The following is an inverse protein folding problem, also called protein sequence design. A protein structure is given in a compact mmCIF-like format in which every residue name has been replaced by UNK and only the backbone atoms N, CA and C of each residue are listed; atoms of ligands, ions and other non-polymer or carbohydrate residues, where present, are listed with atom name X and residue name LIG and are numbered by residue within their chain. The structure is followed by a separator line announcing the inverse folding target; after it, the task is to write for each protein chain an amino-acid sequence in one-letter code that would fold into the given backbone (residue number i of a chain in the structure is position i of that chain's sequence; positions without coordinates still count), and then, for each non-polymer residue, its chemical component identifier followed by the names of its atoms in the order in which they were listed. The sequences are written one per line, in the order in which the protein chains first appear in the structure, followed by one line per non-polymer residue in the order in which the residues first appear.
data_IF_079731795332
#
_entry.id   IF_079731795332
#
_cell.length_a   1.000
_cell.length_b   1.000
_cell.length_c   1.000
_cell.angle_alpha   90.00
_cell.angle_beta   90.00
_cell.angle_gamma   90.00
#
_symmetry.space_group_name_H-M   'P 1'
#
loop_
_entity.id
_entity.type
_entity.pdbx_description
1 polymer ?
#
# COMPACT_ATOMS: atom_id res chain seq x y z
N UNK A 1 6.37 -37.18 -78.89
CA UNK A 1 6.67 -37.70 -77.13
C UNK A 1 6.57 -35.69 -77.03
N UNK A 2 5.30 -35.71 -76.32
CA UNK A 2 5.42 -35.53 -74.54
C UNK A 2 6.39 -34.80 -74.40
N UNK A 3 5.62 -33.47 -74.21
CA UNK A 3 5.14 -32.84 -72.78
C UNK A 3 3.84 -31.72 -72.40
N UNK A 4 2.99 -32.40 -71.75
CA UNK A 4 2.04 -31.54 -71.41
C UNK A 4 2.47 -31.14 -69.79
N UNK A 5 1.91 -29.51 -69.79
CA UNK A 5 2.12 -29.36 -68.92
C UNK A 5 0.70 -28.44 -68.51
N UNK A 6 -0.60 -29.36 -67.83
CA UNK A 6 -1.97 -28.73 -67.42
C UNK A 6 -1.69 -28.43 -65.93
N UNK A 7 -2.05 -27.18 -65.66
CA UNK A 7 -2.86 -27.02 -64.69
C UNK A 7 -3.45 -25.75 -64.46
N UNK A 8 -4.59 -25.46 -64.74
CA UNK A 8 -5.75 -25.07 -64.16
C UNK A 8 -6.12 -24.01 -63.33
N UNK A 9 -6.90 -23.24 -63.54
CA UNK A 9 -7.46 -21.86 -63.10
C UNK A 9 -8.34 -22.17 -62.03
N UNK A 10 -8.41 -21.64 -60.94
CA UNK A 10 -8.86 -21.90 -59.90
C UNK A 10 -9.04 -20.55 -59.20
N UNK A 11 -10.23 -20.47 -58.80
CA UNK A 11 -11.29 -18.98 -58.55
C UNK A 11 -11.06 -18.36 -57.19
N UNK A 12 -10.80 -17.56 -56.59
CA UNK A 12 -11.63 -16.23 -55.24
C UNK A 12 -10.70 -16.72 -54.27
N UNK A 13 -10.38 -15.63 -53.64
CA UNK A 13 -10.68 -14.89 -52.71
C UNK A 13 -10.05 -13.10 -52.43
N UNK A 14 -10.95 -12.52 -52.45
CA UNK A 14 -10.36 -11.05 -51.98
C UNK A 14 -9.68 -10.83 -51.08
N UNK A 15 -8.66 -9.89 -50.85
CA UNK A 15 -8.14 -9.16 -49.86
C UNK A 15 -7.72 -7.81 -50.47
N UNK A 16 -8.65 -7.00 -49.95
CA UNK A 16 -8.44 -5.61 -50.52
C UNK A 16 -7.16 -5.06 -49.42
N UNK A 17 -6.07 -4.76 -50.26
CA UNK A 17 -5.05 -4.24 -49.77
C UNK A 17 -5.34 -2.49 -49.97
N UNK A 18 -6.50 -2.36 -48.98
CA UNK A 18 -6.82 -0.93 -48.79
C UNK A 18 -6.65 0.26 -48.61
N UNK A 19 -5.44 0.90 -49.12
CA UNK A 19 -4.63 1.89 -48.30
C UNK A 19 -5.10 2.71 -47.08
N UNK A 20 -4.25 3.35 -46.52
CA UNK A 20 -3.91 4.35 -45.37
C UNK A 20 -5.01 5.24 -46.44
N UNK A 21 -5.76 5.85 -45.46
CA UNK A 21 -6.79 7.12 -46.28
C UNK A 21 -6.32 7.87 -44.64
N UNK A 22 -5.64 9.22 -44.94
CA UNK A 22 -6.31 10.18 -44.03
C UNK A 22 -7.51 10.65 -44.61
N UNK A 23 -8.83 10.13 -43.31
CA UNK A 23 -9.40 11.07 -43.27
C UNK A 23 -9.29 12.61 -42.48
N UNK A 24 -8.98 13.36 -43.58
CA UNK A 24 -9.53 15.14 -43.72
C UNK A 24 -10.54 15.34 -43.56
N UNK A 25 -10.80 15.01 -42.21
CA UNK A 25 -12.20 16.28 -41.43
C UNK A 25 -11.80 17.41 -42.07
N UNK A 26 -12.38 18.11 -42.77
CA UNK A 26 -12.65 19.58 -42.83
C UNK A 26 -13.02 19.68 -40.93
N UNK A 27 -11.59 20.38 -41.15
CA UNK A 27 -11.89 21.15 -39.83
C UNK A 27 -12.16 22.48 -39.73
N UNK A 28 -14.18 22.36 -39.18
CA UNK A 28 -14.40 23.68 -39.21
C UNK A 28 -13.81 24.14 -38.17
N UNK A 29 -13.25 25.75 -38.70
CA UNK A 29 -12.82 26.48 -38.09
C UNK A 29 -13.52 26.68 -36.25
N UNK A 30 -14.73 25.84 -36.31
CA UNK A 30 -15.54 26.25 -35.05
C UNK A 30 -15.40 25.12 -34.32
N UNK A 31 -14.63 23.97 -34.32
CA UNK A 31 -14.30 22.94 -33.83
C UNK A 31 -13.96 23.22 -32.26
N UNK A 32 -15.04 23.13 -31.51
CA UNK A 32 -15.15 23.26 -29.66
C UNK A 32 -13.75 22.66 -29.51
N UNK A 33 -13.10 23.63 -28.69
CA UNK A 33 -11.63 23.06 -28.07
C UNK A 33 -12.53 22.65 -26.80
N UNK A 34 -12.85 21.96 -26.76
CA UNK A 34 -13.35 21.27 -25.10
C UNK A 34 -11.60 20.37 -25.04
N UNK A 35 -11.11 20.74 -23.63
CA UNK A 35 -10.53 20.24 -22.88
C UNK A 35 -10.69 18.53 -22.47
N UNK A 36 -9.38 18.35 -22.68
CA UNK A 36 -9.83 16.38 -23.08
C UNK A 36 -8.54 16.20 -22.00
N UNK A 37 -9.00 14.58 -21.23
CA UNK A 37 -8.15 14.29 -20.13
C UNK A 37 -7.32 13.49 -20.83
N UNK A 38 -6.30 12.66 -20.56
CA UNK A 38 -5.91 11.13 -20.02
C UNK A 38 -4.32 11.04 -19.12
N UNK A 39 -4.93 9.25 -18.64
CA UNK A 39 -3.89 9.23 -17.79
C UNK A 39 -2.97 7.99 -18.16
N UNK A 40 -1.95 8.28 -17.63
CA UNK A 40 -0.63 6.51 -17.73
C UNK A 40 -0.21 7.03 -16.10
N UNK A 41 -0.79 5.73 -15.61
CA UNK A 41 0.31 5.54 -14.21
C UNK A 41 1.25 4.31 -14.82
N UNK A 42 2.54 4.30 -14.20
CA UNK A 42 3.72 3.45 -14.64
C UNK A 42 3.10 1.79 -14.44
N UNK A 43 3.23 0.47 -15.25
CA UNK A 43 2.76 -0.61 -14.92
C UNK A 43 2.75 -1.36 -13.38
N UNK A 44 1.85 -1.17 -12.50
CA UNK A 44 1.96 -2.11 -11.36
C UNK A 44 1.71 -3.57 -11.79
N UNK A 45 2.72 -4.14 -11.55
CA UNK A 45 2.32 -6.41 -11.35
C UNK A 45 1.75 -6.64 -10.31
N UNK A 46 1.27 -5.61 -9.04
CA UNK A 46 1.08 -5.96 -8.23
C UNK A 46 -0.53 -5.41 -7.87
N UNK A 47 -1.44 -5.90 -7.61
CA UNK A 47 -2.76 -5.34 -7.26
C UNK A 47 -3.01 -4.48 -5.87
N UNK A 48 -3.90 -3.50 -5.65
CA UNK A 48 -4.37 -2.54 -4.64
C UNK A 48 -3.58 -1.12 -4.99
N UNK A 49 -2.32 -1.14 -5.81
CA UNK A 49 -1.79 -0.22 -6.30
C UNK A 49 -2.45 0.80 -6.91
N UNK A 50 -2.25 2.16 -7.02
CA UNK A 50 -3.14 3.41 -7.97
C UNK A 50 -2.17 3.02 -9.30
N UNK A 51 -3.05 2.30 -10.88
CA UNK A 51 -2.25 1.87 -11.58
C UNK A 51 -3.52 2.33 -12.47
N UNK A 52 -3.47 1.67 -13.69
CA UNK A 52 -4.06 2.44 -15.05
C UNK A 52 -5.42 1.54 -15.44
N UNK A 53 -5.71 0.86 -13.93
CA UNK A 53 -6.54 0.14 -13.88
C UNK A 53 -7.50 0.52 -12.81
N UNK A 54 -7.47 0.25 -11.65
CA UNK A 54 -7.74 0.89 -10.55
C UNK A 54 -8.40 2.10 -10.36
N UNK A 55 -7.32 3.56 -11.14
CA UNK A 55 -7.89 4.75 -11.26
C UNK A 55 -9.09 4.65 -12.50
N UNK A 56 -9.45 3.80 -13.09
CA UNK A 56 -10.90 3.80 -13.88
C UNK A 56 -12.05 2.71 -13.38
N UNK A 57 -11.87 2.44 -11.93
CA UNK A 57 -12.61 2.05 -11.22
C UNK A 57 -13.46 3.18 -10.72
N UNK A 58 -14.77 2.79 -10.35
CA UNK A 58 -16.36 3.93 -9.86
C UNK A 58 -15.16 5.13 -8.81
N UNK A 59 -15.02 6.30 -9.17
CA UNK A 59 -14.72 7.03 -7.94
C UNK A 59 -16.24 7.35 -6.91
N UNK A 60 -17.19 7.10 -7.04
CA UNK A 60 -17.87 6.89 -6.43
C UNK A 60 -18.84 5.81 -5.36
N UNK A 61 -18.48 4.81 -6.00
CA UNK A 61 -18.73 3.39 -5.44
C UNK A 61 -17.84 3.28 -3.91
N UNK A 62 -18.77 3.00 -2.52
CA UNK A 62 -18.35 2.89 -1.32
C UNK A 62 -17.07 2.10 -1.45
N UNK A 63 -16.86 0.82 -2.31
CA UNK A 63 -15.55 0.10 -1.88
C UNK A 63 -14.35 0.50 -2.60
N UNK A 64 -14.10 1.76 -3.63
CA UNK A 64 -13.53 1.53 -5.07
C UNK A 64 -13.35 2.75 -4.78
N UNK A 65 -11.85 3.01 -5.62
CA UNK A 65 -11.01 3.81 -5.17
C UNK A 65 -10.43 4.63 -6.63
N UNK A 66 -11.62 4.73 -7.66
CA UNK A 66 -11.18 5.22 -8.97
C UNK A 66 -10.82 6.76 -8.94
N UNK A 67 -10.68 7.39 -10.36
CA UNK A 67 -10.91 8.71 -10.87
C UNK A 67 -9.57 9.71 -9.81
N UNK A 68 -9.74 10.77 -10.45
CA UNK A 68 -8.75 11.74 -10.15
C UNK A 68 -9.30 12.83 -9.71
N UNK A 69 -8.87 14.05 -9.09
CA UNK A 69 -9.52 15.43 -9.02
C UNK A 69 -7.95 15.78 -9.32
N UNK A 70 -8.31 17.40 -10.06
CA UNK A 70 -7.68 18.26 -10.61
C UNK A 70 -7.83 19.81 -10.17
N UNK A 71 -6.62 20.07 -10.24
CA UNK A 71 -6.58 21.65 -9.78
C UNK A 71 -6.29 22.35 -11.26
N UNK A 72 -6.69 23.31 -11.81
CA UNK A 72 -6.51 23.94 -12.54
C UNK A 72 -6.14 25.04 -12.68
N UNK A 73 -5.23 26.00 -12.97
CA UNK A 73 -4.71 27.26 -12.96
C UNK A 73 -4.79 28.12 -14.36
N UNK A 74 -5.55 29.05 -14.57
CA UNK A 74 -5.65 30.22 -15.57
C UNK A 74 -4.31 30.76 -15.29
N UNK A 75 -3.46 31.01 -16.10
CA UNK A 75 -2.25 32.27 -16.04
C UNK A 75 -2.03 33.02 -16.72
N UNK A 76 -3.38 33.21 -18.04
CA UNK A 76 -2.76 34.09 -19.10
C UNK A 76 -1.79 33.90 -19.65
N UNK A 77 -1.05 34.96 -20.84
CA UNK A 77 -0.14 34.58 -21.10
C UNK A 77 1.42 34.52 -20.28
N UNK A 78 1.45 34.43 -18.65
CA UNK A 78 2.37 33.74 -18.37
C UNK A 78 2.81 32.58 -18.39
N UNK A 79 3.77 32.38 -17.73
CA UNK A 79 3.91 31.20 -17.14
C UNK A 79 4.01 30.84 -15.56
N UNK A 80 3.89 29.44 -15.17
CA UNK A 80 3.59 28.95 -13.83
C UNK A 80 4.03 29.75 -12.85
N UNK A 81 5.93 29.53 -13.23
CA UNK A 81 6.88 30.16 -12.41
C UNK A 81 6.39 31.63 -12.06
N UNK A 82 5.77 32.04 -13.07
CA UNK A 82 5.61 33.72 -12.85
C UNK A 82 4.67 34.13 -12.43
N UNK A 83 4.06 33.49 -12.44
CA UNK A 83 1.80 33.49 -11.81
C UNK A 83 1.81 32.70 -10.60
N UNK A 84 2.43 31.90 -10.22
CA UNK A 84 2.07 30.88 -9.15
C UNK A 84 1.81 31.68 -7.62
N UNK A 85 2.57 32.60 -7.45
CA UNK A 85 2.44 33.45 -6.24
C UNK A 85 1.43 34.03 -5.99
N UNK A 86 0.49 34.23 -7.45
CA UNK A 86 -0.83 35.15 -7.12
C UNK A 86 -1.97 34.69 -7.71
N UNK A 87 -1.76 32.98 -8.18
CA UNK A 87 -2.90 32.49 -9.07
C UNK A 87 -3.59 31.21 -8.24
N UNK A 88 -5.00 31.40 -8.03
CA UNK A 88 -5.16 30.02 -6.92
C UNK A 88 -6.01 29.09 -8.24
N UNK A 89 -6.43 28.01 -7.86
CA UNK A 89 -7.21 27.13 -8.60
C UNK A 89 -8.44 27.25 -9.62
N UNK A 90 -9.29 28.75 -9.80
CA UNK A 90 -9.52 29.39 -9.81
C UNK A 90 -10.36 28.73 -11.81
N UNK A 91 -9.50 27.66 -12.42
CA UNK A 91 -10.40 27.30 -13.51
C UNK A 91 -10.79 25.74 -13.26
N UNK A 92 -10.65 25.05 -12.40
CA UNK A 92 -10.68 23.75 -11.89
C UNK A 92 -10.22 23.85 -10.18
N UNK A 93 -11.35 23.51 -9.50
CA UNK A 93 -11.22 23.37 -8.01
C UNK A 93 -11.93 21.58 -8.03
N UNK A 94 -10.59 21.10 -7.43
CA UNK A 94 -10.87 19.53 -7.39
C UNK A 94 -11.65 19.39 -8.49
N UNK A 95 -11.63 19.19 -9.22
CA UNK A 95 -12.22 19.11 -10.70
C UNK A 95 -12.34 17.18 -10.89
N UNK A 96 -13.51 16.31 -10.46
CA UNK A 96 -13.37 14.96 -10.76
C UNK A 96 -13.49 14.88 -12.00
N UNK A 97 -12.09 13.85 -12.29
CA UNK A 97 -12.27 13.31 -14.16
C UNK A 97 -12.47 11.99 -13.47
N UNK A 98 -13.71 11.05 -14.47
CA UNK A 98 -13.98 9.87 -14.14
C UNK A 98 -13.58 8.79 -15.29
N UNK A 99 -13.61 7.35 -15.52
CA UNK A 99 -13.78 6.55 -17.26
C UNK A 99 -14.84 6.30 -16.92
N UNK A 100 -15.60 6.69 -18.13
CA UNK A 100 -16.98 6.01 -18.81
C UNK A 100 -16.85 5.21 -20.12
N UNK A 101 -16.99 3.53 -19.00
CA UNK A 101 -17.28 2.94 -20.24
C UNK A 101 -17.90 2.88 -21.53
N UNK A 102 -19.07 3.74 -21.07
CA UNK A 102 -19.57 3.24 -22.29
C UNK A 102 -19.47 4.82 -23.07
N UNK A 103 -18.35 5.87 -23.22
CA UNK A 103 -18.14 6.58 -24.38
C UNK A 103 -17.06 5.70 -25.18
N UNK A 104 -17.17 6.51 -26.45
CA UNK A 104 -16.41 6.00 -27.59
C UNK A 104 -16.49 4.99 -27.97
N UNK A 105 -17.94 4.49 -28.78
CA UNK A 105 -18.41 2.95 -29.29
C UNK A 105 -18.53 1.70 -28.11
N UNK A 106 -18.15 1.99 -26.65
CA UNK A 106 -17.74 0.96 -25.55
C UNK A 106 -15.97 0.83 -25.36
N UNK A 107 -15.09 1.52 -26.03
CA UNK A 107 -13.84 1.59 -26.13
C UNK A 107 -13.62 2.54 -24.35
N UNK A 108 -14.57 3.35 -24.16
CA UNK A 108 -14.00 4.10 -22.38
C UNK A 108 -13.69 5.40 -22.93
N UNK A 109 -13.62 6.15 -21.82
CA UNK A 109 -12.94 7.29 -21.87
C UNK A 109 -13.09 8.36 -20.92
N UNK A 110 -12.00 8.87 -20.86
CA UNK A 110 -12.02 9.89 -19.26
C UNK A 110 -13.20 11.19 -19.64
N UNK A 111 -13.96 11.08 -18.82
CA UNK A 111 -14.93 12.32 -18.70
C UNK A 111 -15.17 13.45 -17.44
N UNK A 112 -15.54 14.20 -17.46
CA UNK A 112 -15.82 15.64 -16.58
C UNK A 112 -16.87 16.84 -16.23
N UNK A 113 -17.01 16.93 -15.64
CA UNK A 113 -18.53 17.82 -15.76
C UNK A 113 -18.50 18.88 -14.42
N UNK A 114 -18.64 20.20 -14.45
CA UNK A 114 -19.18 20.93 -16.41
C UNK A 114 -17.79 20.82 -16.87
N UNK A 115 -18.22 21.10 -18.53
CA UNK A 115 -17.14 21.01 -19.05
C UNK A 115 -16.15 22.24 -19.85
N UNK A 116 -15.20 22.17 -19.72
CA UNK A 116 -14.22 23.36 -19.72
C UNK A 116 -13.54 22.96 -21.33
N UNK A 117 -13.19 24.90 -21.63
CA UNK A 117 -12.71 24.90 -23.02
C UNK A 117 -11.13 25.75 -23.26
N UNK A 118 -10.48 25.29 -24.05
CA UNK A 118 -9.41 25.97 -24.23
C UNK A 118 -9.39 27.97 -24.13
N UNK A 119 -8.50 29.03 -23.95
CA UNK A 119 -8.75 29.96 -24.32
C UNK A 119 -8.57 30.09 -25.97
N UNK A 120 -9.32 31.68 -25.95
CA UNK A 120 -9.47 31.16 -27.40
C UNK A 120 -7.60 32.68 -27.93
N UNK A 121 -7.31 33.27 -26.89
CA UNK A 121 -5.73 33.80 -27.27
C UNK A 121 -4.80 32.71 -26.88
N UNK A 122 -3.66 32.46 -28.12
CA UNK A 122 -2.93 31.13 -28.35
C UNK A 122 -1.26 31.26 -27.12
N UNK A 123 -1.43 32.56 -26.91
CA UNK A 123 -0.36 33.21 -25.60
C UNK A 123 -1.03 32.47 -23.96
N UNK A 124 -2.49 32.25 -24.12
CA UNK A 124 -2.71 31.80 -22.49
C UNK A 124 -2.46 30.30 -22.21
N UNK A 125 -1.93 30.07 -20.83
CA UNK A 125 -1.30 29.02 -20.41
C UNK A 125 -2.76 28.54 -19.32
N UNK A 126 -2.90 27.19 -18.96
CA UNK A 126 -3.32 26.51 -17.87
C UNK A 126 -2.38 25.56 -17.27
N UNK A 127 -2.34 25.62 -15.64
CA UNK A 127 -1.65 24.59 -15.50
C UNK A 127 -2.22 24.08 -14.68
N UNK A 128 -2.00 22.47 -14.46
CA UNK A 128 -2.72 21.17 -13.85
C UNK A 128 -2.12 20.71 -12.84
N UNK A 129 -2.44 20.20 -11.60
CA UNK A 129 -2.02 19.66 -10.79
C UNK A 129 -3.01 18.60 -10.59
N UNK A 130 -3.16 17.19 -10.61
CA UNK A 130 -3.63 16.49 -10.30
C UNK A 130 -3.41 15.04 -8.91
N UNK A 131 -4.57 14.96 -8.58
CA UNK A 131 -4.78 13.41 -7.56
C UNK A 131 -5.09 12.20 -7.72
N UNK A 132 -4.86 11.20 -7.55
CA UNK A 132 -5.79 10.04 -6.95
C UNK A 132 -5.27 9.34 -5.74
N UNK A 133 -6.34 8.61 -5.17
CA UNK A 133 -8.13 8.85 -5.89
C UNK A 133 -8.73 9.84 -5.63
N UNK A 134 -9.65 9.87 -6.36
CA UNK A 134 -10.38 11.49 -6.22
C UNK A 134 -11.04 11.22 -4.42
N UNK A 135 -11.54 12.20 -3.90
CA UNK A 135 -12.66 12.57 -2.97
C UNK A 135 -13.01 13.36 -3.45
N UNK A 136 -14.54 13.24 -2.96
CA UNK A 136 -15.93 14.32 -3.46
C UNK A 136 -15.94 14.85 -1.73
N UNK A 137 -15.70 14.39 -0.62
CA UNK A 137 -15.80 15.14 0.48
C UNK A 137 -14.56 15.79 0.85
N UNK A 138 -13.49 16.78 -0.05
CA UNK A 138 -12.45 17.25 -0.06
C UNK A 138 -11.99 17.95 1.24
N UNK A 139 -12.89 18.25 1.42
CA UNK A 139 -12.34 19.13 3.34
C UNK A 139 -12.43 18.51 4.56
N UNK A 140 -12.60 16.96 4.32
CA UNK A 140 -12.58 16.23 5.65
C UNK A 140 -11.88 14.66 4.95
N UNK A 141 -11.95 14.33 3.74
CA UNK A 141 -11.25 13.32 3.65
C UNK A 141 -12.52 12.39 3.56
N UNK A 142 -13.10 11.88 3.92
CA UNK A 142 -13.93 10.86 4.59
C UNK A 142 -13.90 9.18 4.09
N UNK A 143 -13.46 9.54 2.77
CA UNK A 143 -13.20 8.01 2.13
C UNK A 143 -11.76 7.95 1.71
N UNK A 144 -11.23 8.62 1.14
CA UNK A 144 -9.83 8.49 0.67
C UNK A 144 -8.56 8.47 1.76
N UNK A 145 -9.07 9.74 3.19
CA UNK A 145 -7.92 10.40 3.96
C UNK A 145 -7.60 11.69 3.08
N UNK A 146 -7.50 11.64 2.03
CA UNK A 146 -7.46 12.87 1.05
C UNK A 146 -7.89 14.41 1.42
N UNK A 147 -7.48 15.18 2.12
CA UNK A 147 -8.00 16.57 1.99
C UNK A 147 -7.09 17.39 1.13
N UNK A 148 -7.39 18.77 0.34
CA UNK A 148 -7.54 19.33 -0.41
C UNK A 148 -7.20 21.15 -0.49
N UNK A 149 -6.52 22.09 -0.94
CA UNK A 149 -6.50 23.75 -0.43
C UNK A 149 -7.77 24.02 -0.97
N UNK A 150 -8.06 25.06 -0.18
CA UNK A 150 -9.18 25.58 -0.81
C UNK A 150 -9.26 26.36 -2.29
N UNK A 151 -10.13 26.74 -2.57
CA UNK A 151 -10.10 27.08 -4.29
C UNK A 151 -9.81 28.87 -4.61
N UNK A 152 -9.63 29.61 -2.94
CA UNK A 152 -8.62 30.49 -3.22
C UNK A 152 -7.16 30.48 -2.55
N UNK A 153 -6.89 29.30 -2.57
CA UNK A 153 -5.47 28.98 -2.28
C UNK A 153 -4.30 29.49 -3.10
N UNK A 154 -3.20 30.16 -3.33
CA UNK A 154 -2.49 30.71 -4.05
C UNK A 154 -1.48 29.45 -4.34
N UNK A 155 -0.76 29.73 -5.02
CA UNK A 155 0.74 28.78 -5.61
C UNK A 155 0.22 27.36 -5.92
N UNK A 156 1.37 26.70 -5.50
CA UNK A 156 1.04 24.99 -5.64
C UNK A 156 0.56 24.57 -4.56
N UNK A 157 -1.13 23.45 -5.20
CA UNK A 157 -2.04 23.08 -4.48
C UNK A 157 -1.31 22.17 -3.65
N UNK A 158 -1.36 21.76 -1.95
CA UNK A 158 -1.64 21.14 -0.88
C UNK A 158 -2.25 19.90 -0.80
N UNK A 159 -1.62 18.77 -0.42
CA UNK A 159 -3.13 18.26 0.03
C UNK A 159 -2.56 17.57 1.76
N UNK A 160 -3.54 17.24 2.22
CA UNK A 160 -3.59 16.90 3.45
C UNK A 160 -3.63 15.01 3.66
N UNK A 161 -2.70 14.21 4.23
CA UNK A 161 -3.25 12.67 3.68
C UNK A 161 -2.69 12.28 5.42
N UNK A 162 -4.02 11.40 5.07
CA UNK A 162 -4.77 10.69 6.32
C UNK A 162 -4.69 9.03 6.23
N UNK A 163 -3.48 8.47 7.10
CA UNK A 163 -3.71 6.94 6.50
C UNK A 163 -5.03 6.47 7.29
N UNK A 164 -5.06 4.74 6.46
CA UNK A 164 -6.22 4.27 7.19
C UNK A 164 -6.28 3.63 8.42
N UNK A 165 -7.65 3.77 9.41
CA UNK A 165 -7.18 3.63 10.59
C UNK A 165 -7.05 2.05 10.97
N UNK A 166 -6.74 1.48 12.18
CA UNK A 166 -6.11 0.03 12.08
C UNK A 166 -7.65 -0.89 11.87
N UNK A 167 -8.26 -0.65 11.53
CA UNK A 167 -9.49 -1.51 11.49
C UNK A 167 -10.18 -1.61 10.29
N UNK A 168 -8.96 -0.80 9.45
CA UNK A 168 -9.85 -0.45 7.65
C UNK A 168 -7.93 -0.47 6.92
N UNK A 169 -6.92 -1.22 7.50
CA UNK A 169 -5.84 -1.57 6.88
C UNK A 169 -5.94 -2.11 5.38
N UNK A 170 -6.91 -2.76 5.47
CA UNK A 170 -7.14 -3.80 3.59
C UNK A 170 -7.50 -2.42 2.81
N UNK A 171 -7.86 -1.38 3.49
CA UNK A 171 -8.27 -0.42 2.54
C UNK A 171 -7.30 1.07 2.23
N UNK A 172 -6.18 0.77 2.46
CA UNK A 172 -5.47 1.98 2.56
C UNK A 172 -4.94 2.31 1.26
N UNK A 173 -4.85 3.63 1.52
CA UNK A 173 -4.93 4.20 -0.03
C UNK A 173 -3.47 4.84 -0.30
N UNK A 174 -3.26 4.65 -1.72
CA UNK A 174 -1.94 4.86 -2.62
C UNK A 174 -1.97 5.74 -3.34
N UNK A 175 -1.86 6.91 -2.26
CA UNK A 175 -1.85 8.36 -3.32
C UNK A 175 -0.99 8.64 -4.29
N UNK A 176 -1.06 8.85 -5.60
CA UNK A 176 -0.22 9.26 -6.37
C UNK A 176 -0.72 10.91 -7.18
N UNK A 177 0.33 11.43 -7.55
CA UNK A 177 0.09 13.04 -8.14
C UNK A 177 0.73 12.98 -8.79
N UNK A 178 0.31 13.76 -10.04
CA UNK A 178 0.83 14.30 -11.36
C UNK A 178 0.96 16.08 -11.39
N UNK A 179 1.75 16.88 -12.28
CA UNK A 179 1.27 17.86 -12.43
C UNK A 179 1.65 18.02 -14.40
N UNK A 180 1.61 19.50 -15.21
CA UNK A 180 1.52 20.11 -15.97
C UNK A 180 0.88 20.99 -15.92
N UNK A 181 2.51 21.91 -16.07
CA UNK A 181 2.56 23.26 -15.73
C UNK A 181 2.46 23.75 -17.63
N UNK A 182 1.61 25.52 -17.68
CA UNK A 182 2.40 25.90 -18.98
C UNK A 182 2.01 25.43 -20.38
N UNK A 183 0.54 24.49 -19.82
CA UNK A 183 0.07 23.63 -21.29
C UNK A 183 -1.17 25.03 -21.98
N UNK A 184 -1.15 24.17 -23.40
CA UNK A 184 -1.64 25.71 -24.64
C UNK A 184 -2.38 24.34 -25.12
N UNK A 185 -3.67 25.69 -26.40
CA UNK A 185 -4.13 24.92 -27.10
C UNK A 185 -3.02 24.33 -28.14
N UNK A 186 -3.18 22.50 -28.33
CA UNK A 186 -2.15 21.88 -29.40
C UNK A 186 -3.49 21.70 -30.83
N UNK A 187 -3.53 21.65 -31.78
CA UNK A 187 -4.51 21.24 -32.68
C UNK A 187 -3.80 19.76 -33.08
N UNK A 188 -2.20 19.67 -32.93
CA UNK A 188 -2.25 18.25 -33.10
C UNK A 188 -2.57 16.80 -32.20
N UNK A 189 -2.46 17.69 -30.90
CA UNK A 189 -2.85 16.44 -29.89
C UNK A 189 -4.98 16.76 -29.37
N UNK A 190 -5.57 17.62 -30.30
CA UNK A 190 -6.69 18.11 -30.24
C UNK A 190 -6.91 18.77 -29.06
N UNK A 191 -5.92 19.23 -28.22
CA UNK A 191 -5.60 20.20 -27.01
C UNK A 191 -6.00 19.34 -25.60
N UNK A 192 -5.73 17.84 -25.80
CA UNK A 192 -5.51 16.68 -24.76
C UNK A 192 -4.04 16.70 -23.69
N UNK A 193 -4.32 17.21 -22.68
CA UNK A 193 -3.74 16.42 -21.41
C UNK A 193 -3.33 15.30 -20.94
N UNK A 194 -2.47 14.88 -21.12
CA UNK A 194 -2.38 13.53 -20.40
C UNK A 194 -1.24 13.37 -19.11
N UNK A 195 -1.65 13.29 -18.12
CA UNK A 195 -0.84 13.12 -16.97
C UNK A 195 -0.40 11.85 -16.62
N UNK A 196 1.40 12.01 -16.12
CA UNK A 196 2.01 10.73 -15.59
C UNK A 196 2.15 10.92 -14.32
N UNK A 197 1.41 9.72 -13.61
CA UNK A 197 1.03 9.60 -11.89
C UNK A 197 2.19 9.23 -11.60
N UNK A 198 2.60 9.36 -10.51
CA UNK A 198 3.45 9.08 -9.56
C UNK A 198 3.30 8.92 -8.21
N UNK A 199 3.78 7.53 -7.20
CA UNK A 199 3.37 7.18 -5.94
C UNK A 199 4.21 8.85 -5.32
N UNK A 200 3.33 8.93 -4.26
CA UNK A 200 3.88 9.65 -2.78
C UNK A 200 4.67 8.96 -1.60
N UNK A 201 3.90 7.39 -1.65
CA UNK A 201 4.29 7.14 -0.65
C UNK A 201 5.44 5.89 -0.31
N UNK A 202 5.68 5.26 0.11
CA UNK A 202 6.52 3.98 0.48
C UNK A 202 5.35 2.80 0.61
N UNK A 203 5.83 1.68 -0.24
CA UNK A 203 5.25 0.37 -0.19
C UNK A 203 5.58 -0.74 0.71
N UNK A 204 4.90 -1.04 1.44
CA UNK A 204 5.73 -1.69 2.93
C UNK A 204 5.09 -3.45 2.89
N UNK A 205 5.77 -4.55 2.96
CA UNK A 205 5.23 -5.86 2.80
C UNK A 205 6.26 -6.66 3.92
N UNK A 206 6.00 -7.36 4.52
CA UNK A 206 6.32 -8.29 5.74
C UNK A 206 6.33 -9.72 4.73
N UNK A 207 6.95 -10.62 5.26
CA UNK A 207 6.69 -12.15 5.66
C UNK A 207 8.33 -12.90 6.86
N UNK A 208 7.75 -13.52 6.91
CA UNK A 208 8.69 -14.68 8.08
C UNK A 208 8.74 -16.42 7.60
N UNK A 209 10.10 -16.25 8.19
CA UNK A 209 10.19 -17.84 7.75
C UNK A 209 11.13 -18.33 9.26
N UNK A 210 11.36 -19.49 9.63
CA UNK A 210 12.30 -20.26 10.60
C UNK A 210 13.58 -19.93 9.82
N UNK A 211 14.67 -19.73 11.05
CA UNK A 211 15.64 -19.41 10.75
C UNK A 211 16.37 -20.86 10.59
N UNK A 212 18.23 -20.62 11.15
CA UNK A 212 18.81 -21.65 10.82
C UNK A 212 18.77 -23.07 11.85
N UNK A 213 18.20 -24.12 11.52
CA UNK A 213 17.63 -25.21 12.89
C UNK A 213 17.46 -26.28 12.34
N UNK A 214 16.99 -27.57 13.29
CA UNK A 214 16.69 -28.77 12.93
C UNK A 214 14.73 -28.34 13.39
N UNK A 215 13.79 -28.15 12.13
CA UNK A 215 12.38 -27.35 12.36
C UNK A 215 11.64 -28.90 11.48
N UNK A 216 12.22 -30.20 11.45
CA UNK A 216 11.63 -31.43 10.86
C UNK A 216 10.17 -31.58 11.20
N UNK A 217 9.81 -31.32 12.81
CA UNK A 217 8.89 -31.47 13.24
C UNK A 217 7.88 -30.34 13.24
N UNK A 218 8.23 -29.35 12.50
CA UNK A 218 7.18 -28.27 12.81
C UNK A 218 6.76 -28.47 11.48
N UNK A 219 5.46 -28.91 11.27
CA UNK A 219 5.10 -29.73 9.95
C UNK A 219 3.94 -29.04 10.00
N UNK A 220 3.59 -28.29 10.44
CA UNK A 220 2.03 -27.41 10.42
C UNK A 220 1.28 -27.84 11.10
N UNK A 221 0.84 -29.29 11.52
CA UNK A 221 -0.31 -30.09 11.96
C UNK A 221 0.05 -30.31 13.66
N UNK A 222 1.15 -30.92 14.37
CA UNK A 222 1.87 -30.98 15.50
C UNK A 222 2.66 -29.76 15.78
N UNK A 223 3.02 -29.73 15.22
CA UNK A 223 3.56 -28.24 15.61
C UNK A 223 3.87 -27.24 14.96
N UNK A 224 3.94 -26.15 15.21
CA UNK A 224 3.84 -24.65 13.93
C UNK A 224 4.14 -23.49 15.19
N UNK A 225 4.52 -22.55 14.26
CA UNK A 225 4.53 -20.56 14.84
C UNK A 225 3.26 -19.93 14.40
N UNK A 226 2.63 -19.49 15.02
CA UNK A 226 2.10 -18.35 14.86
C UNK A 226 2.16 -16.97 15.31
N UNK A 227 2.22 -16.29 14.64
CA UNK A 227 2.30 -14.35 14.17
C UNK A 227 0.96 -14.28 14.30
N UNK A 228 0.37 -13.87 15.28
CA UNK A 228 -0.92 -13.71 15.96
C UNK A 228 -0.87 -11.96 16.26
N UNK A 229 0.17 -11.30 16.61
CA UNK A 229 -0.04 -9.91 16.55
C UNK A 229 1.34 -9.14 16.25
N UNK A 230 0.96 -8.15 15.54
CA UNK A 230 1.75 -7.05 14.91
C UNK A 230 1.46 -5.39 15.45
N UNK A 231 2.71 -4.69 15.09
CA UNK A 231 2.17 -3.29 15.92
C UNK A 231 3.45 -2.50 15.51
N UNK A 232 3.29 -1.24 14.95
CA UNK A 232 4.43 -0.13 14.98
C UNK A 232 4.11 0.45 16.13
N UNK A 233 5.51 0.49 17.11
CA UNK A 233 5.50 1.14 18.47
C UNK A 233 5.38 2.54 17.92
N UNK A 234 4.30 2.99 19.09
CA UNK A 234 4.12 4.07 19.47
C UNK A 234 5.22 5.46 19.97
N UNK A 235 4.95 6.35 20.01
CA UNK A 235 5.82 7.48 20.47
C UNK A 235 5.70 7.57 22.09
N UNK A 236 4.82 7.10 22.64
CA UNK A 236 4.60 6.84 23.78
C UNK A 236 3.08 5.97 24.59
N UNK A 237 3.29 5.06 24.39
CA UNK A 237 2.13 4.07 24.50
C UNK A 237 1.40 3.79 25.92
N UNK A 238 2.56 4.54 26.98
CA UNK A 238 2.52 3.71 28.40
C UNK A 238 2.64 2.68 28.60
N UNK A 239 2.18 2.09 29.99
CA UNK A 239 2.71 0.76 30.83
C UNK A 239 1.42 -0.13 30.65
N UNK A 240 0.41 0.02 29.71
CA UNK A 240 -1.64 -0.85 29.45
C UNK A 240 -1.63 -0.48 28.44
N UNK A 241 -2.61 -1.71 27.88
CA UNK A 241 -3.44 -1.86 27.18
C UNK A 241 -4.54 -0.56 26.97
N UNK A 242 -4.68 0.03 27.84
CA UNK A 242 -5.35 1.15 27.87
C UNK A 242 -4.91 2.40 27.38
N UNK A 243 -3.92 2.69 27.63
CA UNK A 243 -2.78 3.51 27.74
C UNK A 243 -2.78 3.46 25.96
N UNK A 244 -2.33 2.32 25.44
CA UNK A 244 -2.23 1.77 23.97
C UNK A 244 -0.58 1.04 24.07
N UNK A 245 -0.17 0.59 24.60
CA UNK A 245 0.67 -0.59 24.63
C UNK A 245 0.24 -1.94 24.65
N UNK A 246 0.95 -2.33 23.13
CA UNK A 246 0.06 -3.65 22.42
C UNK A 246 1.01 -5.20 23.21
N UNK A 247 1.80 -5.11 23.73
CA UNK A 247 2.94 -5.58 24.23
C UNK A 247 1.64 -6.72 25.72
N UNK A 248 1.61 -8.32 24.84
CA UNK A 248 0.88 -8.86 25.95
C UNK A 248 1.50 -9.27 27.23
N UNK A 249 2.81 -9.71 26.96
CA UNK A 249 4.19 -9.98 28.00
C UNK A 249 4.48 -9.39 28.57
N UNK A 250 5.04 -8.41 28.27
CA UNK A 250 5.86 -7.08 29.12
C UNK A 250 5.23 -5.46 28.92
N UNK A 251 4.61 -5.52 30.05
CA UNK A 251 4.09 -4.14 30.38
C UNK A 251 5.20 -3.18 30.16
N UNK A 252 6.32 -3.26 30.42
CA UNK A 252 7.42 -2.54 31.08
C UNK A 252 7.99 -2.22 29.00
N UNK A 253 7.28 -2.79 28.41
CA UNK A 253 7.77 -2.52 27.15
C UNK A 253 8.43 -1.16 26.90
N UNK A 254 9.36 -0.77 26.13
CA UNK A 254 10.03 0.73 25.91
C UNK A 254 9.09 1.19 24.55
N UNK A 255 8.28 2.30 24.84
CA UNK A 255 8.02 3.67 23.93
C UNK A 255 8.87 3.51 22.99
N UNK A 256 8.86 4.06 21.62
CA UNK A 256 9.84 4.95 20.93
C UNK A 256 9.46 6.49 20.66
N UNK A 257 10.08 6.78 21.64
CA UNK A 257 9.96 8.56 21.50
C UNK A 257 10.60 8.85 20.52
N UNK A 258 11.82 8.41 19.78
CA UNK A 258 12.05 9.41 18.36
C UNK A 258 11.70 8.65 17.18
N UNK A 259 9.58 8.17 17.15
CA UNK A 259 9.40 7.55 16.48
C UNK A 259 8.96 8.53 15.12
N UNK A 260 9.48 7.98 14.24
CA UNK A 260 8.82 9.07 12.78
C UNK A 260 7.52 8.31 12.31
N UNK A 261 6.71 7.64 12.55
CA UNK A 261 6.03 7.08 11.92
C UNK A 261 4.84 8.27 12.05
N UNK A 262 4.38 8.66 10.66
CA UNK A 262 3.69 9.75 10.60
C UNK A 262 1.99 8.74 10.25
N UNK A 263 1.10 9.46 11.25
CA UNK A 263 -0.45 9.01 10.39
C UNK A 263 -0.78 10.00 9.50
N UNK A 264 -0.50 11.27 9.66
CA UNK A 264 -1.26 12.65 8.60
C UNK A 264 0.51 13.15 8.56
N UNK A 265 0.58 13.70 7.23
CA UNK A 265 1.28 14.31 7.03
C UNK A 265 0.79 15.27 5.48
N UNK A 266 1.45 16.56 5.26
CA UNK A 266 1.30 17.67 4.31
C UNK A 266 1.73 17.04 3.08
N UNK A 267 1.55 17.10 1.73
CA UNK A 267 1.82 17.19 0.52
C UNK A 267 2.01 18.24 -0.03
N UNK A 268 2.94 19.22 0.06
CA UNK A 268 2.93 20.61 -0.57
C UNK A 268 4.67 20.67 -1.54
N UNK A 269 4.38 21.68 -1.95
CA UNK A 269 5.52 21.89 -2.84
C UNK A 269 6.40 21.14 -3.18
N UNK A 270 5.61 19.83 -4.16
CA UNK A 270 5.90 18.60 -4.42
C UNK A 270 6.80 17.63 -3.71
N UNK A 271 6.67 17.70 -2.50
CA UNK A 271 7.06 16.73 -1.49
C UNK A 271 6.35 16.60 -0.30
N UNK A 272 7.04 15.63 0.34
CA UNK A 272 5.82 15.58 1.96
C UNK A 272 6.48 16.89 2.76
N UNK A 273 5.98 17.32 3.54
CA UNK A 273 6.09 18.34 4.75
C UNK A 273 5.36 18.33 6.16
N UNK A 274 6.65 17.75 6.82
CA UNK A 274 6.04 17.00 8.37
C UNK A 274 6.14 18.52 9.49
N UNK A 275 5.64 19.58 9.04
CA UNK A 275 5.67 20.65 10.21
C UNK A 275 4.23 20.33 11.00
N UNK A 276 3.00 20.10 10.42
CA UNK A 276 1.95 19.68 11.33
C UNK A 276 1.52 18.53 11.14
N UNK A 277 2.69 17.54 11.15
CA UNK A 277 2.57 15.86 10.70
C UNK A 277 1.96 15.15 12.15
N UNK A 278 1.42 14.17 12.02
CA UNK A 278 0.97 13.64 13.41
C UNK A 278 1.31 12.24 13.54
N UNK A 279 2.10 12.25 14.71
CA UNK A 279 2.88 10.78 15.22
C UNK A 279 2.40 10.67 16.48
N UNK A 280 1.61 8.75 16.16
CA UNK A 280 0.24 8.23 17.67
C UNK A 280 1.40 7.98 18.47
N UNK A 281 1.15 8.81 19.55
CA UNK A 281 1.35 8.33 20.95
C UNK A 281 0.99 6.78 21.22
N UNK A 282 0.14 6.29 20.85
CA UNK A 282 -0.14 4.61 21.19
C UNK A 282 0.49 3.92 20.50
N UNK A 283 0.67 2.51 20.31
CA UNK A 283 0.83 1.81 19.30
C UNK A 283 0.14 1.43 18.16
N UNK A 284 0.57 1.45 16.84
CA UNK A 284 -0.24 1.21 16.14
C UNK A 284 -0.62 0.17 15.28
N UNK A 285 -1.73 -0.80 15.66
CA UNK A 285 -2.06 -2.36 15.33
C UNK A 285 -2.37 -2.77 13.86
N UNK A 286 -1.69 -3.34 13.32
CA UNK A 286 -1.22 -4.10 12.18
C UNK A 286 -2.05 -5.50 12.10
N UNK A 287 -2.84 -5.82 12.89
CA UNK A 287 -3.56 -7.03 12.92
C UNK A 287 -4.67 -6.86 11.85
N UNK A 288 -5.71 -6.44 11.52
CA UNK A 288 -6.25 -6.17 10.46
C UNK A 288 -6.17 -7.18 9.05
N UNK A 289 -4.25 -6.62 9.27
CA UNK A 289 -4.07 -6.57 7.75
C UNK A 289 -3.46 -8.12 7.63
N UNK A 290 -3.42 -8.67 9.09
CA UNK A 290 -2.30 -10.31 8.59
C UNK A 290 -3.72 -11.03 7.81
N UNK A 291 -2.49 -12.48 7.25
CA UNK A 291 -3.13 -13.44 6.66
C UNK A 291 -3.15 -14.29 7.61
N UNK A 292 -4.02 -14.57 8.48
CA UNK A 292 -4.83 -15.51 9.44
C UNK A 292 -5.50 -16.46 8.87
N UNK A 293 -4.98 -17.49 9.48
CA UNK A 293 -6.23 -18.87 9.06
C UNK A 293 -7.42 -18.72 10.25
N UNK A 294 -8.06 -20.12 10.32
CA UNK A 294 -8.73 -19.98 10.88
C UNK A 294 -8.82 -20.37 12.55
N UNK A 295 -7.57 -20.66 12.85
CA UNK A 295 -7.06 -20.89 14.28
C UNK A 295 -7.06 -22.39 14.76
N UNK A 296 -6.82 -22.15 15.60
CA UNK A 296 -6.70 -23.33 16.97
C UNK A 296 -7.29 -22.85 18.35
N UNK A 297 -7.78 -23.98 19.02
CA UNK A 297 -8.21 -23.91 20.83
C UNK A 297 -6.81 -24.48 21.14
N UNK A 298 -6.56 -23.88 22.19
CA UNK A 298 -5.38 -23.72 23.36
C UNK A 298 -6.38 -24.47 24.54
N UNK A 299 -5.40 -26.03 25.27
CA UNK A 299 -5.44 -26.75 26.25
C UNK A 299 -5.96 -25.58 27.21
N UNK A 300 -4.91 -24.76 27.41
CA UNK A 300 -4.54 -24.09 28.95
C UNK A 300 -4.01 -22.40 29.03
N UNK A 301 -5.24 -21.68 28.41
CA UNK A 301 -4.80 -20.37 28.07
C UNK A 301 -3.92 -20.08 28.89
N UNK A 302 -2.93 -19.53 29.03
CA UNK A 302 -2.14 -18.24 30.10
C UNK A 302 -3.34 -16.79 30.09
N UNK A 303 -3.52 -16.62 31.69
CA UNK A 303 -3.94 -15.12 31.95
C UNK A 303 -3.82 -14.32 31.23
N UNK A 304 -4.93 -13.60 30.51
CA UNK A 304 -4.45 -12.56 29.50
C UNK A 304 -4.77 -13.31 27.61
N UNK A 305 -4.11 -14.47 27.78
CA UNK A 305 -4.56 -14.90 26.28
C UNK A 305 -6.34 -15.68 26.01
N UNK A 306 -6.28 -15.19 25.12
CA UNK A 306 -7.97 -15.92 24.10
C UNK A 306 -7.67 -17.47 24.50
N UNK A 307 -8.43 -18.25 24.50
CA UNK A 307 -8.82 -19.29 23.86
C UNK A 307 -8.73 -19.81 22.82
N UNK A 308 -9.14 -19.29 22.55
CA UNK A 308 -8.88 -19.22 20.61
C UNK A 308 -7.66 -18.70 19.90
N UNK A 309 -6.63 -19.29 19.24
CA UNK A 309 -5.26 -18.56 18.85
C UNK A 309 -5.61 -18.42 17.14
N UNK A 310 -5.30 -17.56 16.41
CA UNK A 310 -5.25 -16.96 15.19
C UNK A 310 -4.21 -16.42 14.52
N UNK A 311 -3.71 -16.89 13.64
CA UNK A 311 -2.14 -16.23 13.27
C UNK A 311 -2.06 -16.73 12.04
N UNK A 312 -0.69 -15.84 11.14
CA UNK A 312 0.10 -16.34 10.33
C UNK A 312 0.61 -17.68 10.87
N UNK A 313 0.06 -18.61 9.78
CA UNK A 313 0.75 -20.52 10.39
C UNK A 313 2.20 -20.17 9.68
N UNK A 314 3.17 -20.26 10.39
CA UNK A 314 4.97 -20.80 9.82
C UNK A 314 5.16 -22.58 9.84
N UNK A 315 5.60 -23.05 9.32
CA UNK A 315 6.04 -24.37 9.06
C UNK A 315 7.43 -24.69 9.02
N UNK A 316 7.71 -25.56 8.58
CA UNK A 316 9.52 -25.71 7.73
C UNK A 316 9.49 -25.74 6.88
N UNK A 317 8.37 -25.45 6.01
CA UNK A 317 9.13 -25.15 4.69
C UNK A 317 8.98 -23.88 4.26
N UNK A 318 8.86 -22.71 5.30
CA UNK A 318 9.08 -21.13 5.49
C UNK A 318 10.65 -20.83 5.77
N UNK A 319 11.77 -22.22 6.22
CA UNK A 319 13.28 -22.16 5.83
C UNK A 319 13.88 -21.56 4.64
N UNK A 320 12.58 -22.44 3.41
CA UNK A 320 13.35 -21.93 1.97
C UNK A 320 12.23 -21.57 1.50
N UNK A 321 11.19 -21.08 1.74
CA UNK A 321 9.94 -20.30 0.96
C UNK A 321 9.17 -19.39 2.51
N UNK A 322 9.53 -17.92 2.32
CA UNK A 322 9.54 -17.16 3.37
C UNK A 322 7.61 -16.97 3.04
N UNK A 323 7.00 -16.88 4.18
CA UNK A 323 5.69 -16.80 4.08
C UNK A 323 4.94 -15.78 4.61
N UNK A 324 4.57 -15.19 3.52
CA UNK A 324 3.86 -13.69 3.44
C UNK A 324 2.59 -13.68 4.71
N UNK A 325 2.46 -12.54 5.29
CA UNK A 325 1.90 -12.26 6.56
C UNK A 325 1.39 -11.20 5.96
N UNK A 326 0.79 -10.88 5.02
CA UNK A 326 -0.26 -9.99 4.35
C UNK A 326 -1.04 -10.58 3.28
N UNK A 327 -1.95 -10.94 3.02
CA UNK A 327 -2.34 -11.55 2.00
C UNK A 327 -1.63 -10.79 0.74
N UNK A 328 -2.48 -11.87 -0.21
CA UNK A 328 -1.73 -10.95 -1.17
C UNK A 328 -2.24 -10.04 -2.26
N UNK A 329 -1.13 -9.52 -3.09
CA UNK A 329 -1.07 -8.03 -3.11
C UNK A 329 -1.48 -6.46 -2.25
N UNK A 330 -1.89 -7.21 -1.01
CA UNK A 330 -1.72 -6.27 0.34
C UNK A 330 -1.01 -5.90 0.92
N UNK A 331 -0.45 -4.32 0.66
CA UNK A 331 0.78 -3.50 1.17
C UNK A 331 -0.01 -3.13 2.38
N UNK A 332 0.86 -2.36 2.80
CA UNK A 332 1.29 -0.71 3.96
C UNK A 332 1.85 0.17 2.72
N UNK A 333 0.55 1.32 2.72
CA UNK A 333 1.10 2.64 2.26
C UNK A 333 1.87 3.56 3.09
N UNK A 334 2.80 3.50 3.34
CA UNK A 334 3.07 4.52 4.44
C UNK A 334 3.21 5.96 4.10
N UNK A 335 3.06 6.92 4.60
CA UNK A 335 4.19 8.47 4.59
C UNK A 335 5.34 8.16 4.59
N UNK A 336 6.19 8.52 3.27
CA UNK A 336 8.08 8.60 3.70
C UNK A 336 8.45 9.19 5.05
N UNK A 337 9.48 8.66 5.22
CA UNK A 337 10.51 9.73 6.11
C UNK A 337 11.45 10.15 5.46
N UNK A 338 12.11 11.22 5.95
CA UNK A 338 12.84 12.58 5.28
C UNK A 338 13.11 12.83 4.14
N UNK A 339 11.67 13.09 3.54
CA UNK A 339 11.55 13.62 2.22
C UNK A 339 11.63 14.70 2.39
N UNK A 340 12.44 15.62 1.45
CA UNK A 340 12.93 17.09 1.71
C UNK A 340 13.09 18.01 0.83
N UNK A 341 12.75 17.16 -0.47
CA UNK A 341 13.42 17.50 -2.19
C UNK A 341 12.13 16.98 -3.23
N UNK A 342 12.27 18.04 -4.10
CA UNK A 342 10.97 17.72 -5.13
C UNK A 342 11.58 16.06 -5.59
N UNK A 343 13.08 16.34 -6.14
CA UNK A 343 13.39 14.67 -6.07
C UNK A 343 13.47 13.90 -5.52
N UNK A 344 12.47 12.76 -6.00
CA UNK A 344 12.66 11.50 -4.82
C UNK A 344 13.97 10.75 -4.33
N UNK A 345 14.88 11.15 -5.09
CA UNK A 345 16.11 10.23 -4.77
C UNK A 345 16.98 10.63 -3.83
N UNK A 346 16.72 11.92 -3.43
CA UNK A 346 17.36 12.93 -2.36
C UNK A 346 17.12 12.80 -0.97
N UNK A 347 15.68 12.14 -0.91
CA UNK A 347 15.42 11.87 0.61
C UNK A 347 16.14 10.58 1.02
N UNK A 348 16.46 11.38 2.54
CA UNK A 348 17.47 10.53 3.10
C UNK A 348 16.52 9.00 4.09
N UNK A 349 15.58 9.03 3.88
CA UNK A 349 14.51 7.96 4.63
C UNK A 349 14.60 8.07 6.44
N UNK A 350 14.32 7.15 6.92
CA UNK A 350 14.11 7.41 8.60
C UNK A 350 15.94 6.91 9.03
N UNK A 351 15.63 7.11 10.18
CA UNK A 351 17.10 7.30 10.90
C UNK A 351 16.80 6.14 11.70
N UNK A 352 18.16 5.45 12.18
CA UNK A 352 18.28 4.63 13.23
C UNK A 352 17.27 4.69 14.14
N UNK A 353 16.50 3.19 14.27
CA UNK A 353 15.38 3.13 15.52
C UNK A 353 14.05 3.77 15.37
N UNK A 354 14.21 4.96 14.23
CA UNK A 354 13.17 5.95 14.38
C UNK A 354 11.69 4.99 14.20
N UNK A 355 12.10 3.88 13.41
CA UNK A 355 10.57 3.35 13.46
C UNK A 355 10.71 1.77 13.88
N UNK A 356 9.69 0.90 14.93
CA UNK A 356 9.88 -0.12 15.39
C UNK A 356 9.05 -0.37 14.93
N UNK A 357 8.68 -1.94 15.14
CA UNK A 357 7.79 -3.20 14.46
C UNK A 357 7.75 -3.93 15.71
N UNK A 358 7.01 -4.35 16.53
CA UNK A 358 6.55 -5.29 17.48
C UNK A 358 5.74 -6.41 16.90
N UNK A 359 6.13 -8.30 17.17
CA UNK A 359 5.48 -9.07 17.33
C UNK A 359 4.98 -9.62 18.49
N UNK A 360 3.89 -10.30 18.38
CA UNK A 360 3.71 -11.50 19.26
C UNK A 360 3.47 -12.31 18.13
N UNK A 361 3.94 -13.61 18.78
CA UNK A 361 4.08 -14.79 18.31
C UNK A 361 4.20 -16.18 19.53
N UNK A 362 3.30 -16.97 18.96
CA UNK A 362 2.98 -18.60 19.57
C UNK A 362 4.34 -19.70 18.90
N UNK A 363 4.41 -20.37 19.80
CA UNK A 363 5.43 -21.65 19.31
C UNK A 363 3.99 -22.29 19.73
N UNK A 364 3.48 -23.38 18.79
CA UNK A 364 2.62 -23.79 19.30
C UNK A 364 2.74 -25.66 19.01
N UNK A 365 2.06 -26.45 19.63
CA UNK A 365 2.80 -27.78 19.97
C UNK A 365 1.36 -28.43 20.10
N UNK A 366 1.28 -30.03 19.47
CA UNK A 366 -0.69 -30.36 19.86
C UNK A 366 -0.48 -31.09 20.93
N UNK A 367 -1.96 -30.73 21.76
CA UNK A 367 -1.96 -31.81 23.29
C UNK A 367 -2.14 -33.27 22.77
N UNK A 368 -1.27 -33.75 23.43
CA UNK A 368 -1.21 -35.34 23.58
C UNK A 368 -2.53 -35.69 24.39
N UNK A 369 -2.82 -34.87 25.80
CA UNK A 369 -3.60 -35.57 26.44
C UNK A 369 -5.07 -34.62 26.36
N UNK A 370 -5.60 -33.87 24.71
CA UNK A 370 -6.73 -33.95 24.08
C UNK A 370 -6.39 -33.52 22.58
N UNK A 371 -6.83 -34.34 22.13
CA UNK A 371 -6.25 -34.70 20.62
C UNK A 371 -7.14 -33.44 19.90
N UNK A 372 -7.94 -32.42 19.95
CA UNK A 372 -8.38 -31.38 19.24
C UNK A 372 -7.97 -30.08 19.82
N UNK A 373 -6.68 -30.02 20.56
CA UNK A 373 -6.07 -28.65 21.52
C UNK A 373 -4.78 -28.70 21.30
N UNK A 374 -4.39 -27.46 21.63
CA UNK A 374 -2.62 -27.34 21.46
C UNK A 374 -2.26 -26.56 22.76
N UNK A 375 -1.36 -26.38 22.64
CA UNK A 375 -0.58 -25.80 23.77
C UNK A 375 0.55 -24.65 23.03
N UNK A 376 0.67 -23.73 23.66
CA UNK A 376 1.03 -22.45 23.10
C UNK A 376 2.22 -21.97 24.24
N UNK A 377 3.39 -21.88 23.28
CA UNK A 377 4.23 -20.53 24.23
C UNK A 377 4.21 -19.37 23.77
N UNK A 378 4.03 -18.66 24.51
CA UNK A 378 3.98 -16.98 24.21
C UNK A 378 5.27 -16.09 24.00
N UNK A 379 5.34 -15.58 23.19
CA UNK A 379 7.00 -14.78 22.91
C UNK A 379 6.72 -13.02 22.00
N UNK A 380 7.38 -12.37 22.33
CA UNK A 380 7.58 -11.15 21.34
C UNK A 380 8.77 -10.90 20.91
N UNK A 381 9.03 -9.99 20.16
CA UNK A 381 10.09 -9.30 19.87
C UNK A 381 9.58 -7.85 19.08
N UNK A 382 10.58 -7.10 19.11
CA UNK A 382 10.82 -5.77 18.48
C UNK A 382 11.74 -6.02 17.44
N UNK A 383 12.21 -4.97 16.64
CA UNK A 383 12.46 -4.93 15.08
C UNK A 383 12.50 -3.67 15.24
N UNK A 384 14.21 -3.21 15.17
CA UNK A 384 13.86 -1.74 14.45
C UNK A 384 14.47 -1.85 12.31
N UNK A 385 13.56 -0.44 12.12
CA UNK A 385 13.79 -0.64 10.69
C UNK A 385 15.28 -0.34 10.70
N UNK A 386 16.03 -0.87 9.17
CA UNK A 386 16.97 -0.29 8.96
C UNK A 386 17.16 1.66 8.59
N UNK A 387 18.05 2.37 8.64
CA UNK A 387 18.17 3.17 8.79
C UNK A 387 18.54 3.40 6.89
N UNK A 388 17.74 4.12 6.46
CA UNK A 388 17.86 4.74 5.19
C UNK A 388 16.83 4.27 4.31
N UNK A 389 15.83 3.79 5.14
CA UNK A 389 14.65 3.00 4.65
C UNK A 389 13.35 3.88 4.65
N UNK A 390 12.31 3.38 3.78
CA UNK A 390 10.88 4.11 3.86
C UNK A 390 10.69 5.45 3.19
N UNK A 391 12.04 4.93 1.85
CA UNK A 391 11.65 6.64 1.03
C UNK A 391 10.15 6.67 0.27
N UNK A 392 10.03 7.91 -0.57
CA UNK A 392 9.11 7.82 -1.33
C UNK A 392 9.54 7.29 -2.74
N UNK A 393 8.58 6.70 -3.25
CA UNK A 393 8.24 5.64 -3.90
C UNK A 393 9.40 4.63 -4.16
N UNK A 394 9.63 3.75 -2.72
CA UNK A 394 10.03 3.05 -2.87
C UNK A 394 9.62 1.73 -2.28
N UNK A 395 9.12 0.18 -2.27
CA UNK A 395 9.08 -0.61 -2.19
C UNK A 395 9.65 -1.62 -1.21
N UNK A 396 9.41 -1.86 0.39
CA UNK A 396 9.99 -2.80 0.72
C UNK A 396 9.29 -3.61 1.33
N UNK A 397 9.76 -5.30 1.44
CA UNK A 397 9.79 -6.10 2.17
C UNK A 397 10.93 -6.69 3.35
N UNK A 398 10.23 -6.98 4.17
CA UNK A 398 11.05 -7.02 5.19
C UNK A 398 11.18 -8.94 5.62
N UNK A 399 12.00 -9.67 6.18
CA UNK A 399 11.30 -10.70 6.51
C UNK A 399 11.96 -11.20 7.65
N UNK A 400 11.15 -11.41 8.72
CA UNK A 400 11.36 -11.71 10.33
C UNK A 400 11.92 -13.11 9.85
N UNK A 401 12.78 -13.29 10.74
CA UNK A 401 13.04 -14.83 10.71
C UNK A 401 13.63 -15.14 12.64
N UNK A 402 12.78 -16.19 12.76
CA UNK A 402 12.57 -16.68 13.89
C UNK A 402 13.60 -17.72 13.91
N UNK A 403 14.28 -17.81 15.15
CA UNK A 403 15.28 -18.77 15.32
C UNK A 403 14.49 -19.33 16.54
N UNK A 404 14.35 -20.55 16.82
CA UNK A 404 14.11 -21.56 17.77
C UNK A 404 15.42 -22.47 17.84
N UNK A 405 14.76 -22.91 19.21
CA UNK A 405 16.14 -23.61 19.52
C UNK A 405 15.54 -25.21 19.80
N UNK A 406 15.70 -26.52 19.26
CA UNK A 406 15.05 -27.28 20.15
C UNK A 406 15.46 -28.11 21.74
N UNK A 407 14.68 -28.27 22.55
CA UNK A 407 15.05 -29.06 23.83
C UNK A 407 15.26 -30.20 23.09
N UNK A 408 16.15 -30.29 23.27
CA UNK A 408 17.16 -32.26 23.77
C UNK A 408 17.70 -32.12 25.09
N UNK A 409 16.81 -33.54 25.52
CA UNK A 409 17.08 -34.36 26.09
C UNK A 409 18.39 -35.41 26.10
N UNK A 410 19.61 -35.42 26.21
CA UNK A 410 20.28 -36.18 25.32
C UNK A 410 20.97 -37.32 26.58
N UNK A 411 20.48 -37.43 27.90
CA UNK A 411 20.35 -38.48 28.61
C UNK A 411 19.63 -38.58 29.68
N UNK A 412 18.69 -40.10 29.73
CA UNK A 412 17.51 -40.30 31.18
C UNK A 412 18.47 -41.72 31.77
N UNK A 413 19.35 -41.36 32.60
CA UNK A 413 19.76 -42.41 33.66
C UNK A 413 18.76 -42.63 34.55
N UNK A 414 18.58 -44.03 34.25
CA UNK A 414 17.44 -44.28 35.38
C UNK A 414 18.73 -45.42 36.50
N UNK A 415 18.99 -44.64 37.33
CA UNK A 415 19.47 -45.41 38.68
C UNK A 415 19.04 -46.78 38.79
N UNK A 416 19.19 -47.80 39.23
CA UNK A 416 18.94 -48.77 39.98
C UNK A 416 18.17 -48.15 40.98
N UNK A 417 17.04 -49.22 41.43
CA UNK A 417 16.81 -48.61 43.28
C UNK A 417 17.89 -49.51 44.07
N UNK A 418 18.28 -48.20 45.19
CA UNK A 418 18.70 -49.12 45.95
C UNK A 418 18.32 -50.17 46.83
N UNK A 419 19.43 -51.01 47.61
CA UNK A 419 18.77 -52.35 47.91
C UNK A 419 17.50 -52.16 48.89
N UNK A 420 16.52 -52.50 48.81
CA UNK A 420 15.21 -52.39 49.62
C UNK A 420 15.93 -52.99 51.30
N UNK A 421 15.62 -51.95 52.15
CA UNK A 421 16.12 -52.28 53.75
C UNK A 421 14.76 -52.70 54.24
N UNK A 422 14.83 -53.78 54.49
CA UNK A 422 13.66 -54.62 55.48
C UNK A 422 14.35 -54.61 56.40
N UNK A 423 13.67 -53.47 57.38
CA UNK A 423 13.61 -53.66 58.37
C UNK A 423 12.86 -54.86 59.08
N UNK A 424 13.63 -55.66 59.81
CA UNK A 424 12.16 -56.67 60.29
C UNK A 424 11.85 -55.86 61.00
N UNK A 425 10.67 -56.12 61.42
CA UNK A 425 9.22 -56.01 62.81
C UNK A 425 10.33 -55.89 64.07
N UNK A 426 10.70 -55.02 64.95
CA UNK A 426 10.55 -54.85 66.73
C UNK A 426 9.73 -55.80 66.67
N UNK A 427 10.28 -56.96 66.78
CA UNK A 427 10.04 -57.75 67.99
C UNK A 427 10.41 -59.40 67.74
#
# INVERSE_FOLDING_TARGET
MKTINVMTVSLAALLIAGCSQNEVTEVNPDAHPQMAFGVYTGTSTRGIDTDNNSIKEDPEASDKYGGFGIMGYFTGSKTWEEAKSSTAPGFMHNQMVKWDKTLNSNAGGWTYTPIKYWPNNPNDKISFFAYAPYESDWEKGTKTGVTVCDATTVGIPYINFKLKEEKDLREMVDLVVADKTDQKYDANTGGKISFNFNHTLSRVSFKAKLGDGEFSGMDGDENFVYITEMWIVGSNHGTSAKDGNMSLINSSAPSNENSKFYTTATWKDLHWDYAEAVIPEKDFSLKSILNTDSGITESNPTAGHSSTISGVKITKDSQTTPVSLFPDKQYLYLIPVGDTNVDATKGTGCGKEEIQIGFHYDIVTKDETNDKQYIASHAESVIKLPAGHLKRQKTYQYTLTINLHTIVIDEVTVNNWGTETTESPVE
#
